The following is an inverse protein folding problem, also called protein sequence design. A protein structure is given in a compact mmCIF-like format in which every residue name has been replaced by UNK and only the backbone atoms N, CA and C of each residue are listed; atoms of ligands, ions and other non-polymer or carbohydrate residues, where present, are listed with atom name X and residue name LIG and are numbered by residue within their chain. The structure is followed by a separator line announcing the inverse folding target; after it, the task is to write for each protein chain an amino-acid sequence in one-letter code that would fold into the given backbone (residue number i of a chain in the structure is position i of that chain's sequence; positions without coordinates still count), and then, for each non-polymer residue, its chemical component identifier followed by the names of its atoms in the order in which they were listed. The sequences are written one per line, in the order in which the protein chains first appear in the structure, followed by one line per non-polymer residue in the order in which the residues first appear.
data_IF_777639120357
#
_entry.id   IF_777639120357
#
_cell.length_a   1.000
_cell.length_b   1.000
_cell.length_c   1.000
_cell.angle_alpha   90.00
_cell.angle_beta   90.00
_cell.angle_gamma   90.00
#
_symmetry.space_group_name_H-M   'P 1'
#
loop_
_entity.id
_entity.type
_entity.pdbx_description
1 polymer ?
#
# COMPACT_ATOMS: atom_id res chain seq x y z
N UNK A 1 4.11 28.12 -0.47
CA UNK A 1 4.37 27.43 0.44
C UNK A 1 5.06 26.06 -0.54
N UNK A 2 5.88 25.19 0.27
CA UNK A 2 6.81 24.48 -0.05
C UNK A 2 6.44 23.44 -0.10
N UNK A 3 6.24 22.62 -1.27
CA UNK A 3 5.93 20.82 -0.95
C UNK A 3 7.13 20.18 -0.21
N UNK A 4 6.72 19.17 0.45
CA UNK A 4 7.75 18.18 0.99
C UNK A 4 8.70 17.40 -0.76
N UNK A 5 8.17 17.34 -1.67
CA UNK A 5 8.77 16.58 -2.50
C UNK A 5 9.40 17.81 -3.56
N UNK A 6 9.51 18.93 -3.23
CA UNK A 6 10.67 20.33 -3.89
C UNK A 6 11.76 19.65 -3.10
N UNK A 7 11.98 19.67 -2.25
CA UNK A 7 12.94 19.25 -1.61
C UNK A 7 13.49 17.46 -1.39
N UNK A 8 12.49 17.40 -1.29
CA UNK A 8 12.88 15.53 -0.85
C UNK A 8 12.39 14.66 -2.54
N UNK A 9 12.42 15.17 -3.62
CA UNK A 9 11.87 14.71 -5.08
C UNK A 9 13.40 13.09 -5.40
N UNK A 10 14.74 13.68 -4.80
CA UNK A 10 15.75 12.35 -4.63
C UNK A 10 15.27 11.80 -4.04
N UNK A 11 14.86 11.92 -2.57
CA UNK A 11 13.96 10.61 -1.95
C UNK A 11 13.31 10.10 -2.06
N UNK A 12 12.40 10.43 -2.44
CA UNK A 12 11.13 10.17 -3.66
C UNK A 12 11.31 9.11 -4.11
N UNK A 13 12.59 9.12 -5.57
CA UNK A 13 12.50 8.53 -6.46
C UNK A 13 13.60 7.19 -6.28
N UNK A 14 14.43 7.47 -5.19
CA UNK A 14 15.48 6.35 -4.68
C UNK A 14 14.60 5.59 -3.97
N UNK A 15 13.79 5.48 -3.40
CA UNK A 15 12.90 4.44 -2.09
C UNK A 15 12.69 3.31 -3.69
N UNK A 16 12.72 2.01 -2.53
CA UNK A 16 12.63 0.64 -3.47
C UNK A 16 11.38 -0.15 -2.52
N UNK A 17 11.24 0.34 -1.25
CA UNK A 17 10.32 -0.60 -0.34
C UNK A 17 9.57 0.32 0.30
N UNK A 18 8.16 0.53 -0.44
CA UNK A 18 8.15 0.36 -2.14
C UNK A 18 8.75 1.12 -3.02
N UNK A 19 8.59 1.30 -4.22
CA UNK A 19 9.37 1.72 -5.30
C UNK A 19 8.10 2.80 -5.83
N UNK A 20 8.29 3.69 -5.26
CA UNK A 20 7.07 5.21 -5.23
C UNK A 20 6.96 5.76 -6.78
N UNK A 21 8.29 5.35 -7.36
CA UNK A 21 7.57 5.72 -9.06
C UNK A 21 7.75 4.68 -9.59
N UNK A 22 7.94 3.82 -9.81
CA UNK A 22 7.18 2.25 -10.28
C UNK A 22 5.75 2.16 -10.06
N UNK A 23 5.70 2.20 -8.52
CA UNK A 23 3.97 1.89 -8.15
C UNK A 23 3.39 3.42 -8.44
N UNK A 24 3.49 4.53 -8.73
CA UNK A 24 2.93 5.58 -9.41
C UNK A 24 2.62 6.67 -8.14
N UNK A 25 2.78 6.08 -7.16
CA UNK A 25 2.41 7.06 -5.57
C UNK A 25 2.56 8.23 -5.99
N UNK A 26 1.55 9.29 -5.12
CA UNK A 26 1.42 11.11 -5.04
C UNK A 26 2.66 11.22 -4.01
N UNK A 27 3.08 12.29 -4.66
CA UNK A 27 3.89 13.75 -4.03
C UNK A 27 3.39 14.13 -2.44
N UNK A 28 2.20 13.56 -2.47
CA UNK A 28 1.63 14.15 -1.13
C UNK A 28 2.23 13.43 -0.06
N UNK A 29 3.28 13.15 0.34
CA UNK A 29 4.29 12.43 1.37
C UNK A 29 3.03 12.30 2.51
N UNK A 30 2.41 13.29 3.23
CA UNK A 30 1.59 13.35 4.54
C UNK A 30 0.13 12.07 4.55
N UNK A 31 0.05 11.61 3.37
CA UNK A 31 -1.05 10.54 3.10
C UNK A 31 -0.44 9.08 4.09
N UNK A 32 0.77 8.88 3.94
CA UNK A 32 1.23 7.62 4.00
C UNK A 32 2.20 7.79 5.02
N UNK A 33 3.09 9.43 5.20
CA UNK A 33 4.15 9.10 6.25
C UNK A 33 4.26 10.01 7.17
N UNK A 34 5.09 10.24 8.21
CA UNK A 34 4.80 11.72 8.94
C UNK A 34 6.57 11.92 9.37
N UNK A 35 6.40 13.08 9.56
CA UNK A 35 7.65 13.70 9.72
C UNK A 35 8.58 13.48 11.00
N UNK A 36 7.70 12.57 12.02
CA UNK A 36 8.14 12.07 13.02
C UNK A 36 9.08 10.75 12.67
N UNK A 37 8.22 9.75 11.94
CA UNK A 37 8.40 8.86 11.49
C UNK A 37 8.11 8.63 9.54
N UNK A 38 9.66 8.05 8.91
CA UNK A 38 9.58 8.09 7.40
C UNK A 38 9.10 6.78 7.15
N UNK A 39 10.08 5.53 8.23
CA UNK A 39 9.64 4.48 7.83
C UNK A 39 8.26 3.44 8.71
N UNK A 40 8.10 2.58 7.57
CA UNK A 40 7.06 2.15 8.27
C UNK A 40 5.21 2.82 8.02
N UNK A 41 5.57 3.44 6.30
CA UNK A 41 4.25 4.02 5.68
C UNK A 41 2.97 3.40 6.52
N UNK A 42 1.60 4.74 6.51
CA UNK A 42 0.48 3.97 6.69
C UNK A 42 -0.03 4.23 5.88
N UNK A 43 -1.42 3.10 5.31
CA UNK A 43 -2.35 3.52 3.88
C UNK A 43 -3.49 3.16 4.99
N UNK A 44 -4.39 4.60 4.95
CA UNK A 44 -5.88 3.84 5.40
C UNK A 44 -6.60 3.29 4.41
N UNK A 45 -7.16 1.56 4.34
CA UNK A 45 -8.07 1.20 3.11
C UNK A 45 -9.16 1.20 3.53
N UNK A 46 -9.75 1.84 4.39
CA UNK A 46 -11.13 2.00 4.79
C UNK A 46 -11.44 3.45 3.31
N UNK A 47 -10.82 4.15 3.13
CA UNK A 47 -10.97 5.16 2.11
C UNK A 47 -10.64 4.47 0.44
N UNK A 48 -10.54 2.86 0.31
CA UNK A 48 -10.66 2.00 -0.76
C UNK A 48 -11.42 1.10 -0.85
N UNK A 49 -12.26 0.53 -2.33
CA UNK A 49 -12.94 -0.31 -2.34
C UNK A 49 -12.62 -1.79 -1.95
N UNK A 50 -11.75 -2.20 -0.77
CA UNK A 50 -11.63 -3.04 0.12
C UNK A 50 -11.13 -2.74 1.20
N UNK A 51 -11.76 -2.51 2.20
CA UNK A 51 -11.10 -1.47 3.74
C UNK A 51 -10.75 -3.57 4.14
N UNK A 52 -10.06 -3.19 5.13
CA UNK A 52 -9.21 -4.17 5.95
C UNK A 52 -9.97 -4.35 7.06
N UNK A 53 -10.36 -5.38 7.42
CA UNK A 53 -11.27 -5.99 8.82
C UNK A 53 -10.96 -7.12 8.96
N UNK A 54 -11.07 -7.58 10.53
CA UNK A 54 -10.92 -8.63 11.06
C UNK A 54 -9.18 -8.90 11.04
N UNK A 55 -9.01 -10.28 10.94
CA UNK A 55 -7.40 -10.46 11.01
C UNK A 55 -6.38 -9.61 9.99
N UNK A 56 -7.19 -9.28 9.17
CA UNK A 56 -6.73 -8.55 7.41
C UNK A 56 -6.31 -7.40 7.98
N UNK A 57 -6.10 -6.79 9.03
CA UNK A 57 -5.98 -5.56 9.73
C UNK A 57 -4.82 -4.95 9.96
N UNK A 58 -4.07 -6.22 10.03
CA UNK A 58 -2.46 -6.79 10.60
C UNK A 58 -1.73 -7.19 9.26
N UNK A 59 -2.24 -7.86 8.20
CA UNK A 59 -1.15 -8.01 7.43
C UNK A 59 -0.35 -7.22 6.54
N UNK A 60 0.71 -8.01 6.34
CA UNK A 60 1.77 -6.79 5.75
C UNK A 60 1.36 -6.39 4.39
N UNK A 61 1.52 -5.17 4.14
CA UNK A 61 1.67 -4.94 2.67
C UNK A 61 1.76 -6.01 1.05
N UNK A 62 2.65 -6.24 1.33
CA UNK A 62 3.36 -7.34 0.22
C UNK A 62 2.35 -8.59 0.34
N UNK A 63 1.91 -8.79 1.32
CA UNK A 63 0.90 -10.35 1.21
C UNK A 63 -0.23 -10.35 0.09
N UNK A 64 -0.44 -9.02 -0.01
CA UNK A 64 -1.39 -8.62 -1.60
C UNK A 64 -0.51 -7.59 -2.59
N UNK A 65 0.16 -6.74 -2.02
CA UNK A 65 0.94 -5.78 -3.10
C UNK A 65 2.26 -6.76 -3.36
N UNK A 66 1.67 -7.54 -4.21
CA UNK A 66 2.83 -8.24 -4.89
C UNK A 66 3.60 -7.43 -5.97
N UNK A 67 4.80 -7.63 -6.41
CA UNK A 67 5.78 -7.07 -7.48
C UNK A 67 5.08 -5.36 -7.38
N UNK A 68 5.44 -4.86 -6.28
CA UNK A 68 5.25 -3.64 -6.32
C UNK A 68 3.84 -3.00 -6.95
N UNK A 69 2.63 -3.54 -7.29
CA UNK A 69 1.76 -3.54 -7.95
C UNK A 69 0.54 -2.90 -6.14
N UNK A 70 0.37 -1.62 -6.59
CA UNK A 70 -0.55 -1.48 -5.08
C UNK A 70 -2.15 -0.32 -5.41
N UNK A 71 -2.61 -0.48 -6.98
CA UNK A 71 -3.55 -0.15 -7.70
C UNK A 71 -3.83 -1.53 -8.54
N UNK A 72 -5.57 -1.71 -8.70
CA UNK A 72 -6.29 -2.44 -9.35
C UNK A 72 -5.83 -4.23 -8.84
N UNK A 73 -5.69 -4.12 -7.80
CA UNK A 73 -6.05 -6.02 -7.43
C UNK A 73 -7.64 -6.08 -7.52
N UNK A 74 -7.61 -7.57 -7.69
CA UNK A 74 -9.21 -8.07 -7.07
C UNK A 74 -9.85 -7.69 -5.77
N UNK A 75 -10.74 -7.95 -5.37
CA UNK A 75 -10.80 -7.92 -4.11
C UNK A 75 -11.59 -9.51 -3.82
N UNK A 76 -11.61 -10.08 -4.59
CA UNK A 76 -12.51 -11.49 -4.24
C UNK A 76 -11.57 -12.12 -2.94
N UNK A 77 -12.40 -12.93 -2.30
CA UNK A 77 -11.55 -13.61 -1.57
C UNK A 77 -10.85 -14.66 -1.55
N UNK A 78 -11.41 -15.73 -2.63
CA UNK A 78 -10.97 -16.14 -3.58
C UNK A 78 -9.39 -16.64 -4.41
N UNK A 79 -9.53 -15.11 -4.56
CA UNK A 79 -7.97 -14.19 -4.69
C UNK A 79 -6.45 -15.04 -4.10
N UNK A 80 -7.15 -15.05 -2.72
CA UNK A 80 -6.08 -15.62 -1.78
C UNK A 80 -6.55 -16.97 -0.95
N UNK A 81 -7.74 -17.19 -0.64
CA UNK A 81 -8.07 -17.94 -0.05
C UNK A 81 -8.99 -18.92 -1.38
N UNK A 82 -8.35 -19.05 -2.33
CA UNK A 82 -8.59 -20.60 -3.27
C UNK A 82 -9.04 -21.47 -2.76
N UNK A 83 -7.83 -22.36 -1.89
CA UNK A 83 -7.90 -23.61 -1.16
C UNK A 83 -9.62 -23.33 -0.12
N UNK A 84 -9.19 -22.19 0.26
CA UNK A 84 -10.57 -22.69 1.17
C UNK A 84 -11.80 -22.69 0.83
N UNK A 85 -12.05 -21.65 -0.37
CA UNK A 85 -13.19 -21.54 -1.27
C UNK A 85 -13.36 -23.18 -2.28
N UNK A 86 -12.81 -23.88 -2.71
CA UNK A 86 -12.35 -24.82 -3.25
C UNK A 86 -13.22 -26.04 -2.13
N UNK A 87 -12.87 -26.11 -1.15
CA UNK A 87 -13.35 -26.74 0.38
C UNK A 87 -14.55 -26.70 1.05
N UNK A 88 -15.66 -25.50 0.19
CA UNK A 88 -16.56 -24.95 0.97
C UNK A 88 -17.71 -26.34 0.42
N UNK A 89 -18.23 -26.92 1.05
CA UNK A 89 -19.00 -28.11 1.12
C UNK A 89 -20.45 -27.28 0.79
#
# INVERSE_FOLDING_TARGET
PMDCASCHINNYNNTKNPDHRAAGFPTNCAVCHTTSQWLGAKFDHSRTAFPLTGFHVSVSCQQCHINGKFAGLGTACANCHLANYNNTT
#
